data_IF_786597823909
#
_entry.id   IF_786597823909
#
_cell.length_a   1.000
_cell.length_b   1.000
_cell.length_c   1.000
_cell.angle_alpha   90.00
_cell.angle_beta   90.00
_cell.angle_gamma   90.00
#
_symmetry.space_group_name_H-M   'P 1'
#
loop_
_entity.id
_entity.type
_entity.pdbx_description
1 polymer ?
#
# COMPACT_ATOMS: atom_id res chain seq x y z
N UNK A 1 17.07 47.21 39.82
CA UNK A 1 16.40 46.58 39.12
C UNK A 1 16.69 46.87 37.73
N UNK A 2 17.58 45.68 37.40
CA UNK A 2 18.39 45.11 35.86
C UNK A 2 17.31 45.27 34.53
N UNK A 3 17.07 45.93 34.20
CA UNK A 3 16.50 45.94 32.59
C UNK A 3 16.80 44.71 31.90
N UNK A 4 15.88 44.22 31.56
CA UNK A 4 15.77 42.82 30.79
C UNK A 4 16.30 43.74 29.20
N UNK A 5 17.66 44.08 29.01
CA UNK A 5 18.19 44.24 27.58
C UNK A 5 18.14 42.80 26.71
N UNK A 6 17.16 42.92 25.59
CA UNK A 6 16.76 42.06 24.81
C UNK A 6 18.34 42.12 24.18
N UNK A 7 19.15 40.48 23.64
CA UNK A 7 20.22 40.70 22.97
C UNK A 7 19.42 41.38 21.51
N UNK A 8 19.28 42.05 20.87
CA UNK A 8 18.85 41.98 19.25
C UNK A 8 19.52 41.68 18.29
N UNK A 9 20.94 40.73 18.80
CA UNK A 9 21.61 39.80 17.70
C UNK A 9 21.00 38.66 17.63
N UNK A 10 21.25 38.34 18.95
CA UNK A 10 20.61 36.70 20.24
C UNK A 10 19.10 36.31 19.24
N UNK A 11 18.24 37.48 19.13
CA UNK A 11 17.09 37.28 19.01
C UNK A 11 16.83 37.21 17.18
N UNK A 12 17.74 38.06 16.68
CA UNK A 12 17.87 37.96 14.92
C UNK A 12 18.20 36.73 14.82
N UNK A 13 19.43 36.01 15.04
CA UNK A 13 20.10 34.80 15.21
C UNK A 13 18.94 33.45 15.08
N UNK A 14 18.16 33.67 16.30
CA UNK A 14 16.92 32.81 17.11
C UNK A 14 15.94 32.65 16.22
N UNK A 15 15.43 34.11 15.03
CA UNK A 15 14.25 34.12 14.13
C UNK A 15 15.05 33.48 13.29
N UNK A 16 16.26 33.50 12.37
CA UNK A 16 16.76 32.95 11.43
C UNK A 16 16.85 31.54 11.52
N UNK A 17 17.28 30.85 12.92
CA UNK A 17 17.28 29.60 13.11
C UNK A 17 16.10 28.85 13.30
N UNK A 18 14.94 29.99 13.27
CA UNK A 18 13.79 29.11 13.98
C UNK A 18 12.84 29.33 12.05
N UNK A 19 13.62 30.37 10.85
CA UNK A 19 13.15 30.07 9.60
C UNK A 19 13.58 28.99 9.08
N UNK A 20 14.92 28.79 8.97
CA UNK A 20 15.46 27.74 8.71
C UNK A 20 14.91 25.92 9.24
N UNK A 21 14.43 26.10 10.50
CA UNK A 21 14.03 25.34 11.27
C UNK A 21 12.51 24.66 10.20
N UNK A 22 11.60 25.74 10.09
CA UNK A 22 10.30 25.97 9.61
C UNK A 22 10.81 25.22 7.60
N UNK A 23 11.43 25.75 7.16
CA UNK A 23 11.46 24.88 5.83
C UNK A 23 12.04 23.64 5.91
N UNK A 24 12.92 23.40 6.64
CA UNK A 24 13.52 21.78 6.73
C UNK A 24 11.96 20.64 7.50
N UNK A 25 11.36 21.49 8.57
CA UNK A 25 9.98 20.35 8.95
C UNK A 25 8.81 20.79 7.67
N UNK A 26 8.26 21.55 6.32
CA UNK A 26 8.02 21.68 5.52
C UNK A 26 8.28 20.63 4.55
N UNK A 27 9.73 20.85 3.98
CA UNK A 27 10.63 19.68 3.31
C UNK A 27 10.55 18.26 3.71
N UNK A 28 10.47 17.87 5.12
CA UNK A 28 9.72 16.88 5.70
C UNK A 28 8.08 16.23 5.43
N UNK A 29 7.54 17.58 5.77
CA UNK A 29 5.89 17.41 5.77
C UNK A 29 5.61 16.78 3.97
N UNK A 30 6.77 17.35 2.90
CA UNK A 30 5.97 17.29 1.81
C UNK A 30 6.90 15.47 1.39
N UNK A 31 7.78 15.52 1.75
CA UNK A 31 8.72 14.37 1.74
C UNK A 31 8.01 13.03 2.18
N UNK A 32 7.20 13.19 3.20
CA UNK A 32 6.40 12.36 3.49
C UNK A 32 4.94 11.67 3.26
N UNK A 33 4.30 12.85 2.55
CA UNK A 33 3.08 13.00 1.42
C UNK A 33 3.86 12.13 0.30
N UNK A 34 4.60 12.61 0.15
CA UNK A 34 5.43 11.77 -0.93
C UNK A 34 5.53 10.42 -1.15
N UNK A 35 5.88 10.04 0.29
CA UNK A 35 6.37 8.88 0.37
C UNK A 35 4.96 8.02 0.62
N UNK A 36 3.76 8.62 1.25
CA UNK A 36 2.68 7.94 1.55
C UNK A 36 1.65 8.19 0.15
N UNK A 37 2.13 8.91 -0.79
CA UNK A 37 1.39 8.32 -2.07
C UNK A 37 2.06 7.45 -2.58
N UNK A 38 2.98 7.81 -2.33
CA UNK A 38 3.89 6.30 -3.73
C UNK A 38 3.76 4.67 -2.80
N UNK A 39 3.45 4.66 -1.62
CA UNK A 39 2.82 3.80 -0.53
C UNK A 39 1.55 3.04 -0.61
N UNK A 40 0.75 4.46 -1.66
CA UNK A 40 -0.75 3.60 -1.54
C UNK A 40 -0.66 2.67 -2.28
N UNK A 41 -1.84 1.51 -1.78
CA UNK A 41 -2.31 0.21 -2.47
C UNK A 41 -2.68 0.81 -3.78
N UNK A 42 -2.65 -0.19 -4.95
CA UNK A 42 -4.02 -0.04 -5.74
C UNK A 42 -4.92 -0.88 -5.85
N UNK A 43 -5.65 -0.24 -6.45
CA UNK A 43 -7.15 -1.08 -5.74
C UNK A 43 -6.67 -2.32 -6.58
N UNK A 44 -8.01 -3.61 -5.80
CA UNK A 44 -7.34 -4.92 -5.50
C UNK A 44 -8.31 -5.07 -7.09
N UNK A 45 -7.37 -6.28 -7.78
CA UNK A 45 -7.86 -6.80 -8.59
C UNK A 45 -9.64 -7.29 -9.19
N UNK A 46 -10.05 -7.22 -9.97
CA UNK A 46 -11.82 -7.46 -10.47
C UNK A 46 -11.49 -9.18 -10.17
N UNK A 47 -10.70 -9.88 -11.18
CA UNK A 47 -9.96 -10.86 -11.49
C UNK A 47 -10.19 -11.79 -9.94
N UNK A 48 -9.68 -11.03 -8.91
CA UNK A 48 -9.22 -11.60 -7.29
C UNK A 48 -10.19 -11.53 -6.68
N UNK A 49 -11.65 -10.98 -7.41
CA UNK A 49 -12.66 -11.17 -6.27
C UNK A 49 -13.44 -12.42 -7.48
N UNK A 50 -13.45 -12.67 -8.08
CA UNK A 50 -14.27 -13.85 -9.15
C UNK A 50 -13.95 -14.69 -8.40
N UNK A 51 -15.01 -16.21 -8.52
CA UNK A 51 -15.67 -17.16 -7.72
C UNK A 51 -15.50 -18.09 -9.08
N UNK A 52 -14.87 -19.11 -8.44
CA UNK A 52 -15.05 -20.32 -10.03
C UNK A 52 -16.10 -21.67 -9.24
N UNK A 53 -17.14 -22.42 -10.06
CA UNK A 53 -17.80 -22.95 -9.75
C UNK A 53 -17.96 -23.93 -10.43
N UNK A 54 -18.14 -25.47 -10.36
CA UNK A 54 -17.73 -26.18 -11.09
C UNK A 54 -18.52 -26.90 -11.56
N UNK A 55 -19.77 -25.95 -11.92
CA UNK A 55 -20.56 -26.85 -12.73
C UNK A 55 -21.67 -28.03 -12.73
N UNK A 56 -21.33 -28.91 -11.61
CA UNK A 56 -21.63 -30.05 -11.99
C UNK A 56 -23.07 -29.56 -11.59
N UNK A 57 -24.08 -31.09 -12.65
CA UNK A 57 -25.31 -30.71 -12.45
C UNK A 57 -25.52 -32.47 -12.15
N UNK A 58 -27.03 -32.47 -11.57
CA UNK A 58 -28.02 -33.89 -10.99
C UNK A 58 -28.01 -34.45 -12.47
N UNK A 59 -27.56 -35.82 -12.11
CA UNK A 59 -28.00 -36.42 -13.60
C UNK A 59 -26.17 -36.75 -13.52
N UNK A 60 -25.14 -35.91 -13.98
CA UNK A 60 -23.80 -35.93 -14.42
C UNK A 60 -23.41 -37.47 -14.16
N UNK A 61 -22.70 -37.83 -14.95
CA UNK A 61 -21.88 -39.18 -14.42
C UNK A 61 -21.07 -39.15 -13.58
N UNK A 62 -20.36 -39.54 -12.46
CA UNK A 62 -19.70 -39.53 -11.73
C UNK A 62 -18.63 -39.10 -12.04
N UNK A 63 -17.43 -39.13 -13.09
CA UNK A 63 -16.46 -39.03 -13.86
C UNK A 63 -16.31 -37.65 -14.44
N UNK A 64 -17.37 -37.52 -14.84
CA UNK A 64 -17.70 -36.13 -15.86
C UNK A 64 -17.95 -35.09 -14.67
N UNK A 65 -18.70 -35.43 -12.94
CA UNK A 65 -18.54 -34.38 -12.04
C UNK A 65 -17.18 -34.29 -12.09
N UNK A 66 -16.19 -34.96 -11.56
CA UNK A 66 -15.38 -35.55 -10.95
C UNK A 66 -14.25 -34.46 -11.98
N UNK A 67 -14.04 -34.34 -12.99
CA UNK A 67 -13.68 -33.45 -14.27
C UNK A 67 -14.13 -32.73 -13.94
N UNK A 68 -15.14 -31.95 -13.93
CA UNK A 68 -15.80 -30.33 -13.73
C UNK A 68 -15.46 -29.91 -12.34
N UNK A 69 -15.35 -31.13 -10.94
CA UNK A 69 -14.88 -30.75 -10.12
C UNK A 69 -13.14 -30.12 -9.75
N UNK A 70 -12.50 -30.48 -10.63
CA UNK A 70 -10.87 -30.73 -10.81
C UNK A 70 -10.63 -29.38 -11.85
N UNK A 71 -11.44 -29.25 -12.43
CA UNK A 71 -10.84 -28.07 -13.44
C UNK A 71 -11.87 -26.69 -12.83
N UNK A 72 -12.35 -26.65 -12.14
CA UNK A 72 -12.92 -25.63 -11.24
C UNK A 72 -12.01 -24.98 -10.16
N UNK A 73 -11.60 -26.26 -9.32
CA UNK A 73 -10.83 -26.22 -8.70
C UNK A 73 -9.03 -25.71 -8.84
N UNK A 74 -8.69 -26.48 -9.97
CA UNK A 74 -7.28 -25.87 -10.67
C UNK A 74 -7.69 -24.65 -11.11
N UNK A 75 -8.20 -24.02 -11.93
CA UNK A 75 -9.18 -22.60 -11.95
C UNK A 75 -9.02 -21.33 -10.78
N UNK A 76 -9.62 -22.18 -9.79
CA UNK A 76 -9.34 -21.46 -9.08
C UNK A 76 -7.91 -21.38 -7.99
N UNK A 77 -6.95 -22.19 -7.69
CA UNK A 77 -5.95 -22.53 -7.38
C UNK A 77 -5.27 -21.23 -8.29
N UNK A 78 -5.31 -21.20 -9.56
CA UNK A 78 -4.62 -20.23 -10.42
C UNK A 78 -4.30 -19.20 -10.29
N UNK A 79 -6.17 -18.50 -10.21
CA UNK A 79 -6.76 -17.20 -9.29
C UNK A 79 -5.64 -17.06 -7.98
N UNK A 80 -5.95 -17.93 -7.29
CA UNK A 80 -5.45 -17.44 -5.83
C UNK A 80 -3.81 -17.25 -5.72
N UNK A 81 -3.00 -18.06 -6.43
CA UNK A 81 -1.81 -17.88 -6.72
C UNK A 81 -1.30 -16.78 -7.49
N UNK A 82 -2.63 -16.33 -8.30
CA UNK A 82 -1.79 -14.99 -9.22
C UNK A 82 -2.35 -13.91 -8.35
N UNK A 83 -2.99 -13.89 -7.67
CA UNK A 83 -3.55 -12.55 -6.76
C UNK A 83 -2.36 -12.74 -5.13
N UNK A 84 -2.21 -13.67 -5.15
CA UNK A 84 -0.85 -13.52 -4.12
C UNK A 84 0.13 -13.18 -4.34
N UNK A 85 0.63 -13.40 -5.71
CA UNK A 85 1.74 -12.56 -6.29
C UNK A 85 1.71 -11.34 -6.35
N UNK A 86 0.37 -11.09 -7.12
CA UNK A 86 0.29 -9.88 -7.35
C UNK A 86 0.64 -8.52 -5.94
N UNK A 87 -0.04 -9.64 -4.87
CA UNK A 87 0.04 -8.95 -3.96
C UNK A 87 1.37 -8.43 -2.69
N UNK A 88 2.26 -9.64 -3.10
CA UNK A 88 3.34 -9.71 -2.98
C UNK A 88 4.69 -9.11 -3.41
N UNK A 89 4.16 -8.59 -4.31
CA UNK A 89 5.25 -7.93 -5.32
C UNK A 89 4.73 -6.18 -5.12
N UNK A 90 3.34 -6.18 -4.80
CA UNK A 90 3.28 -4.78 -4.64
C UNK A 90 3.38 -4.24 -2.62
N UNK A 91 3.04 -5.38 -2.45
CA UNK A 91 3.88 -5.25 -0.75
C UNK A 91 4.83 -5.09 -0.59
N UNK A 92 6.18 -5.94 -1.22
CA UNK A 92 7.64 -5.33 -1.46
C UNK A 92 7.91 -4.39 -1.99
N UNK A 93 7.21 -3.56 -3.20
CA UNK A 93 7.41 -2.54 -3.66
C UNK A 93 6.96 -1.51 -2.58
N UNK A 94 6.68 -1.40 -1.56
CA UNK A 94 6.08 -0.04 -0.82
C UNK A 94 6.89 -0.56 0.18
N UNK A 95 7.53 -1.78 1.36
CA UNK A 95 8.12 -1.62 2.25
C UNK A 95 9.41 -0.83 1.77
N UNK A 96 9.73 -0.06 3.05
CA UNK A 96 10.86 0.56 3.20
C UNK A 96 12.17 -0.26 3.14
N UNK A 97 13.23 0.21 2.29
CA UNK A 97 14.66 -0.66 1.71
C UNK A 97 15.61 0.00 2.82
#
# INVERSE_FOLDING_TARGET
>A
MTACTTDKAALGKAYADRAKASVVVEALTQADRAVAEARRMPDYPSECRRHHRSGIKLGDKLGVANKKADIALGNANDQIDGCAGWYDERKAAREPK
#
